data_IF_323045901003
#
_entry.id   IF_323045901003
#
_cell.length_a   1.000
_cell.length_b   1.000
_cell.length_c   1.000
_cell.angle_alpha   90.00
_cell.angle_beta   90.00
_cell.angle_gamma   90.00
#
_symmetry.space_group_name_H-M   'P 1'
#
loop_
_entity.id
_entity.type
_entity.pdbx_description
1 polymer ?
#
# COMPACT_ATOMS: atom_id res chain seq x y z
N UNK A 1 -4.28 16.05 -9.97
CA UNK A 1 -3.68 16.84 -8.45
C UNK A 1 -4.75 18.06 -7.97
N UNK A 2 -5.30 17.95 -6.75
CA UNK A 2 -6.18 18.84 -6.50
C UNK A 2 -5.66 20.21 -5.72
N UNK A 3 -5.29 21.24 -6.06
CA UNK A 3 -4.01 22.20 -6.24
C UNK A 3 -4.62 22.46 -4.72
N UNK A 4 -5.90 22.88 -4.38
CA UNK A 4 -6.71 23.43 -2.88
C UNK A 4 -6.06 22.50 -1.83
N UNK A 5 -6.06 21.21 -2.21
CA UNK A 5 -5.92 20.30 -0.74
C UNK A 5 -3.88 20.09 -0.99
N UNK A 6 -3.32 19.91 -2.00
CA UNK A 6 -1.82 20.01 -2.39
C UNK A 6 -1.59 21.95 -1.18
N UNK A 7 -1.87 22.67 -1.68
CA UNK A 7 -1.85 24.11 -0.76
C UNK A 7 -2.26 24.09 0.90
N UNK A 8 -3.29 23.35 1.09
CA UNK A 8 -3.52 22.94 2.61
C UNK A 8 -2.53 22.28 3.34
N UNK A 9 -2.01 20.62 2.48
CA UNK A 9 -1.07 20.27 2.93
C UNK A 9 0.48 20.99 3.38
N UNK A 10 0.42 22.25 2.35
CA UNK A 10 1.85 22.83 2.06
C UNK A 10 1.82 23.93 3.37
N UNK A 11 0.37 24.66 3.53
CA UNK A 11 0.13 25.49 4.65
C UNK A 11 0.68 24.73 5.62
N UNK A 12 0.07 23.50 6.42
CA UNK A 12 0.51 22.55 7.67
C UNK A 12 1.58 22.29 7.47
N UNK A 13 2.58 22.24 6.83
CA UNK A 13 3.94 21.72 7.22
C UNK A 13 4.87 22.59 7.13
N UNK A 14 4.00 23.82 6.60
CA UNK A 14 5.47 25.36 6.93
C UNK A 14 4.63 25.71 8.40
N UNK A 15 3.26 25.86 8.67
CA UNK A 15 2.92 26.29 9.86
C UNK A 15 3.36 24.88 11.10
N UNK A 16 3.68 23.80 10.90
CA UNK A 16 4.34 22.67 11.34
C UNK A 16 3.34 22.34 12.53
N UNK A 17 1.71 22.51 11.72
CA UNK A 17 0.57 22.34 12.65
C UNK A 17 0.48 23.50 13.72
N UNK A 18 1.25 24.26 13.82
CA UNK A 18 1.30 25.43 14.49
C UNK A 18 0.00 26.67 13.92
N UNK A 19 -1.26 26.37 14.61
CA UNK A 19 -2.32 27.46 14.03
C UNK A 19 -2.32 29.20 14.27
N UNK A 20 -1.27 29.13 15.16
CA UNK A 20 -0.70 30.70 15.13
C UNK A 20 0.65 31.14 14.42
N UNK A 21 1.15 30.15 13.67
CA UNK A 21 2.22 30.34 12.54
C UNK A 21 1.06 31.43 11.23
N UNK A 22 2.22 32.40 11.09
CA UNK A 22 1.74 33.39 9.46
C UNK A 22 2.44 33.02 8.52
N UNK A 23 1.71 32.40 7.50
CA UNK A 23 2.59 31.89 6.45
C UNK A 23 1.95 32.71 5.32
N UNK A 24 3.00 32.98 4.57
CA UNK A 24 2.91 33.62 3.14
C UNK A 24 2.65 32.20 2.32
N UNK A 25 1.49 32.76 1.47
CA UNK A 25 1.28 31.16 0.61
C UNK A 25 1.71 31.74 -0.79
N UNK A 26 2.06 32.92 -0.93
CA UNK A 26 2.83 33.26 -2.52
C UNK A 26 4.22 32.55 -2.68
N UNK A 27 5.06 31.95 -1.37
CA UNK A 27 6.13 31.32 -1.59
C UNK A 27 5.65 30.01 -2.09
N UNK A 28 4.39 29.27 -2.64
CA UNK A 28 4.22 28.00 -2.60
C UNK A 28 4.01 28.39 -4.33
N UNK A 29 4.24 28.90 -5.12
CA UNK A 29 3.77 29.33 -6.36
C UNK A 29 4.53 28.26 -7.39
N UNK A 30 6.01 28.35 -6.98
CA UNK A 30 7.20 27.63 -7.93
C UNK A 30 6.71 25.90 -7.35
N UNK A 31 6.43 25.62 -6.07
CA UNK A 31 6.71 24.22 -5.93
C UNK A 31 5.42 23.44 -6.10
N UNK A 32 4.14 24.38 -6.13
CA UNK A 32 2.66 23.81 -6.71
C UNK A 32 2.83 23.82 -8.23
N UNK A 33 3.51 24.23 -8.98
CA UNK A 33 3.59 24.49 -10.52
C UNK A 33 2.44 25.07 -11.19
N UNK A 34 1.81 26.26 -10.10
CA UNK A 34 0.55 26.97 -10.07
C UNK A 34 0.99 28.24 -10.44
N UNK A 35 0.11 29.39 -11.52
CA UNK A 35 0.04 30.42 -11.43
C UNK A 35 -0.50 31.32 -10.06
N UNK A 36 0.38 32.71 -9.77
CA UNK A 36 0.22 33.30 -8.57
C UNK A 36 -1.68 33.53 -8.66
N UNK A 37 -2.66 33.75 -9.25
CA UNK A 37 -3.92 33.93 -9.58
C UNK A 37 -4.74 32.59 -9.24
N UNK A 38 -3.98 31.18 -9.68
CA UNK A 38 -5.03 29.79 -9.08
C UNK A 38 -4.53 29.43 -7.77
N UNK A 39 -3.13 30.00 -7.26
CA UNK A 39 -2.54 29.57 -5.85
C UNK A 39 -3.56 30.75 -4.77
N UNK A 40 -3.87 31.82 -5.58
CA UNK A 40 -5.10 32.44 -4.60
C UNK A 40 -6.61 32.36 -4.76
N UNK A 41 -6.51 31.70 -5.76
CA UNK A 41 -7.89 31.46 -6.06
C UNK A 41 -8.51 29.69 -4.43
N UNK A 42 -7.45 29.18 -4.96
CA UNK A 42 -7.08 28.18 -3.99
C UNK A 42 -7.00 28.37 -2.60
N UNK A 43 -6.38 29.50 -1.92
CA UNK A 43 -6.55 30.63 -0.98
C UNK A 43 -7.63 30.72 -0.20
N UNK A 44 -8.44 31.46 -1.44
CA UNK A 44 -9.87 31.58 -0.84
C UNK A 44 -10.75 30.56 -0.74
N UNK A 45 -10.77 29.80 -1.51
CA UNK A 45 -11.44 28.36 -1.19
C UNK A 45 -11.06 28.11 0.15
N UNK A 46 -10.10 28.18 0.46
CA UNK A 46 -9.25 27.50 1.86
C UNK A 46 -10.13 28.18 2.71
N UNK A 47 -10.24 29.26 2.76
CA UNK A 47 -10.56 30.59 3.61
C UNK A 47 -12.51 30.29 3.92
N UNK A 48 -12.71 30.04 2.80
CA UNK A 48 -14.66 30.41 2.45
C UNK A 48 -14.92 28.84 3.21
N UNK A 49 -14.04 27.25 2.67
CA UNK A 49 -14.60 26.16 3.59
C UNK A 49 -13.63 26.50 5.24
N UNK A 50 -13.30 27.25 5.75
CA UNK A 50 -12.84 27.54 7.47
C UNK A 50 -11.41 26.71 7.30
N UNK A 51 -11.09 25.64 6.55
CA UNK A 51 -9.75 25.58 6.57
C UNK A 51 -8.73 26.00 7.00
N UNK A 52 -8.22 27.59 6.61
CA UNK A 52 -7.67 28.79 6.84
C UNK A 52 -7.67 29.93 7.53
N UNK A 53 -7.39 30.82 7.69
CA UNK A 53 -7.47 32.44 7.99
C UNK A 53 -6.78 33.56 7.04
N UNK A 54 -7.64 34.65 7.39
CA UNK A 54 -6.93 35.87 7.32
C UNK A 54 -6.67 36.66 7.99
N UNK A 55 -5.60 36.51 8.59
CA UNK A 55 -5.65 36.78 10.29
C UNK A 55 -4.45 38.14 9.93
N UNK A 56 -4.31 38.96 8.89
CA UNK A 56 -3.46 40.11 8.57
C UNK A 56 -3.76 40.38 6.90
N UNK A 57 -3.59 41.79 6.72
CA UNK A 57 -4.09 42.03 5.24
C UNK A 57 -2.62 41.79 4.24
N UNK A 58 -2.91 40.98 2.84
CA UNK A 58 -2.22 40.07 2.21
C UNK A 58 -1.80 39.07 2.40
N UNK A 59 -0.87 38.27 1.89
CA UNK A 59 -0.57 37.18 1.35
C UNK A 59 -0.37 36.02 2.70
N UNK A 60 -1.06 36.44 3.77
CA UNK A 60 -0.46 35.69 4.71
C UNK A 60 -1.46 35.07 5.55
N UNK A 61 -1.47 33.88 5.65
CA UNK A 61 -2.67 33.08 6.15
C UNK A 61 -2.24 31.90 7.10
N UNK A 62 -3.17 31.86 8.20
CA UNK A 62 -2.71 30.33 9.48
C UNK A 62 -3.53 29.61 9.16
N UNK A 63 -3.00 28.55 9.48
CA UNK A 63 -3.98 27.21 9.24
C UNK A 63 -4.85 26.97 10.65
N UNK A 64 -6.03 26.76 10.34
CA UNK A 64 -7.39 26.51 11.26
C UNK A 64 -7.06 25.33 12.04
N UNK A 65 -7.85 24.90 13.06
CA UNK A 65 -8.21 23.20 13.40
C UNK A 65 -8.66 22.56 12.74
N UNK A 66 -9.55 23.10 11.95
CA UNK A 66 -10.42 22.15 10.80
C UNK A 66 -9.63 21.72 9.67
N UNK A 67 -8.95 22.68 9.50
CA UNK A 67 -7.64 22.52 8.17
C UNK A 67 -6.65 21.17 8.47
N UNK A 68 -6.39 21.28 9.95
CA UNK A 68 -5.38 20.82 10.85
C UNK A 68 -5.72 19.40 10.50
N UNK A 69 -7.36 18.95 11.32
CA UNK A 69 -7.23 17.87 11.25
C UNK A 69 -8.07 16.97 10.00
N UNK A 70 -8.55 17.69 8.57
CA UNK A 70 -8.55 17.58 7.48
C UNK A 70 -7.48 16.58 6.64
N UNK A 71 -6.04 17.40 7.27
CA UNK A 71 -4.80 17.04 6.57
C UNK A 71 -4.31 15.90 7.05
N UNK A 72 -4.24 16.18 8.63
CA UNK A 72 -4.26 14.60 9.12
C UNK A 72 -5.28 13.31 8.96
N UNK A 73 -6.24 13.82 8.77
CA UNK A 73 -7.66 12.87 8.42
C UNK A 73 -6.98 12.19 6.81
N UNK A 74 -6.28 12.75 6.05
CA UNK A 74 -6.03 12.53 4.55
C UNK A 74 -4.95 12.00 4.77
N UNK A 75 -4.01 12.40 5.53
CA UNK A 75 -2.33 11.41 5.64
C UNK A 75 -2.78 9.98 6.22
N UNK A 76 -3.89 9.69 7.00
CA UNK A 76 -4.14 9.01 7.88
C UNK A 76 -4.79 7.91 7.20
N UNK A 77 -5.92 8.30 5.72
CA UNK A 77 -6.00 7.46 5.03
C UNK A 77 -5.20 7.13 4.14
N UNK A 78 -3.88 7.89 3.52
CA UNK A 78 -3.28 7.10 2.69
C UNK A 78 -2.25 6.50 3.33
N UNK A 79 -2.18 6.47 4.26
CA UNK A 79 -0.89 5.99 5.21
C UNK A 79 -2.17 4.51 5.16
N UNK A 80 -3.59 4.30 5.62
CA UNK A 80 -4.12 2.97 5.74
C UNK A 80 -3.78 2.18 4.35
N UNK A 81 -4.40 3.19 3.07
CA UNK A 81 -4.06 2.85 1.70
C UNK A 81 -3.03 1.83 1.28
N UNK A 82 -1.74 2.32 2.02
CA UNK A 82 -0.60 1.66 1.86
C UNK A 82 -0.44 0.70 2.88
N UNK A 83 -0.87 1.06 3.68
CA UNK A 83 -0.48 -0.22 4.55
C UNK A 83 -1.85 -1.71 3.89
N UNK A 84 -2.52 -1.40 3.74
CA UNK A 84 -3.66 -2.06 2.67
C UNK A 84 -2.91 -2.80 1.84
N UNK A 85 -2.28 -2.08 0.71
CA UNK A 85 -1.72 -2.11 -0.40
C UNK A 85 -0.73 -2.94 0.04
N UNK A 86 0.28 -2.92 1.31
CA UNK A 86 1.45 -3.76 1.14
C UNK A 86 0.83 -5.67 2.06
N UNK A 87 -0.27 -5.57 2.31
CA UNK A 87 -1.06 -6.50 3.30
C UNK A 87 -2.03 -7.25 1.84
N UNK A 88 -2.01 -6.97 1.24
CA UNK A 88 -3.18 -7.54 -0.01
C UNK A 88 -2.01 -8.22 -0.94
N UNK A 89 -2.33 -9.01 -1.99
CA UNK A 89 -1.99 -9.47 -2.98
C UNK A 89 -2.76 -8.34 -3.75
N UNK A 90 -1.57 -7.96 -4.78
CA UNK A 90 -1.74 -7.48 -5.87
C UNK A 90 -2.39 -8.03 -7.48
N UNK A 91 -3.42 -7.73 -8.34
CA UNK A 91 -3.25 -8.71 -9.69
C UNK A 91 -2.43 -9.48 -10.01
N UNK A 92 -1.28 -9.11 -10.31
CA UNK A 92 0.09 -9.62 -10.64
C UNK A 92 0.53 -10.08 -9.95
N UNK A 93 0.52 -10.38 -8.73
CA UNK A 93 1.18 -11.29 -7.85
C UNK A 93 0.13 -12.29 -7.40
N UNK A 94 -1.09 -12.17 -7.59
CA UNK A 94 -1.97 -13.65 -7.55
C UNK A 94 -1.93 -14.06 -8.89
N UNK A 95 -1.13 -13.61 -10.11
CA UNK A 95 -1.08 -14.71 -10.98
C UNK A 95 -0.02 -15.19 -10.73
N UNK A 96 1.34 -14.43 -10.43
CA UNK A 96 2.45 -15.30 -10.22
C UNK A 96 2.26 -15.83 -9.57
N UNK A 97 1.64 -16.27 -8.18
CA UNK A 97 1.55 -17.36 -7.10
C UNK A 97 0.54 -18.26 -8.07
N UNK A 98 -0.51 -18.23 -8.77
CA UNK A 98 -1.06 -18.77 -9.33
C UNK A 98 -0.30 -20.12 -10.40
N UNK A 99 0.35 -19.11 -11.22
CA UNK A 99 1.17 -20.09 -12.62
C UNK A 99 2.52 -20.89 -11.62
N UNK A 100 2.88 -20.63 -10.39
CA UNK A 100 3.83 -21.17 -9.43
C UNK A 100 3.41 -22.45 -8.67
N UNK A 101 1.92 -22.14 -7.99
CA UNK A 101 1.06 -22.87 -7.35
C UNK A 101 0.95 -24.28 -8.37
N UNK A 102 0.63 -24.23 -9.51
CA UNK A 102 -0.28 -24.95 -10.21
C UNK A 102 0.36 -26.56 -10.71
N UNK A 103 2.00 -26.18 -11.34
CA UNK A 103 2.81 -27.19 -11.24
C UNK A 103 3.46 -28.08 -10.15
N UNK A 104 2.66 -27.41 -9.27
CA UNK A 104 3.61 -28.17 -7.43
C UNK A 104 2.57 -28.97 -7.12
N UNK A 105 1.25 -28.47 -7.23
CA UNK A 105 -0.10 -29.43 -7.69
C UNK A 105 -0.10 -30.64 -8.21
N UNK A 106 0.38 -30.49 -9.83
CA UNK A 106 0.53 -31.11 -10.80
C UNK A 106 1.37 -32.13 -10.11
N UNK A 107 2.29 -32.16 -9.86
CA UNK A 107 3.58 -33.05 -9.19
C UNK A 107 3.26 -33.63 -7.59
N UNK A 108 2.05 -32.89 -7.37
CA UNK A 108 1.79 -34.08 -6.15
C UNK A 108 0.57 -34.54 -6.60
N UNK A 109 0.04 -34.36 -7.45
CA UNK A 109 -1.15 -35.22 -7.70
C UNK A 109 -0.62 -36.65 -8.88
N UNK A 110 0.31 -36.14 -9.21
CA UNK A 110 1.37 -37.20 -9.92
C UNK A 110 1.59 -38.34 -9.72
N UNK A 111 2.33 -38.14 -8.34
CA UNK A 111 2.89 -38.61 -7.00
C UNK A 111 4.79 -38.32 -7.33
N UNK A 112 5.12 -37.77 -8.61
CA UNK A 112 6.05 -37.00 -8.77
C UNK A 112 7.41 -36.56 -7.84
N UNK A 113 6.46 -36.25 -6.52
CA UNK A 113 7.40 -35.24 -5.46
C UNK A 113 7.56 -36.21 -4.50
N UNK A 114 7.16 -37.76 -4.26
CA UNK A 114 7.82 -38.96 -4.03
C UNK A 114 7.97 -38.79 -2.46
N UNK A 115 6.67 -38.10 -1.72
CA UNK A 115 7.04 -37.12 -0.57
C UNK A 115 6.46 -38.10 0.78
N UNK A 116 6.64 -38.07 2.06
CA UNK A 116 5.88 -39.21 2.68
C UNK A 116 4.45 -38.52 3.41
N UNK A 117 3.87 -39.43 3.54
CA UNK A 117 2.50 -39.26 3.89
C UNK A 117 1.87 -38.58 4.49
N UNK A 118 3.04 -37.98 6.02
CA UNK A 118 2.73 -36.55 6.53
C UNK A 118 3.28 -35.48 5.93
N UNK A 119 4.14 -35.20 4.77
CA UNK A 119 4.68 -34.09 4.08
C UNK A 119 3.83 -34.18 2.78
N UNK A 120 2.91 -34.96 2.18
CA UNK A 120 2.17 -34.55 1.70
C UNK A 120 0.86 -34.06 1.97
N UNK A 121 0.37 -34.26 2.90
CA UNK A 121 -0.68 -33.85 3.56
C UNK A 121 -0.52 -32.94 3.92
N UNK A 122 0.52 -32.20 4.34
CA UNK A 122 1.29 -30.75 4.95
C UNK A 122 1.40 -29.75 3.45
N UNK A 123 2.08 -30.24 2.60
CA UNK A 123 1.68 -29.66 1.26
C UNK A 123 0.82 -29.41 0.63
N UNK A 124 -0.42 -30.36 0.82
CA UNK A 124 -1.63 -30.36 0.57
C UNK A 124 -2.69 -29.28 1.21
N UNK A 125 -2.46 -29.26 2.50
CA UNK A 125 -3.18 -28.36 3.27
C UNK A 125 -2.49 -26.90 3.31
N UNK A 126 -1.35 -26.57 2.75
CA UNK A 126 -0.58 -25.47 2.69
C UNK A 126 -0.99 -24.82 0.91
N UNK A 127 -1.08 -25.78 0.14
CA UNK A 127 -1.85 -25.29 -1.31
C UNK A 127 -3.24 -24.76 -1.07
N UNK A 128 -4.30 -25.67 -0.35
CA UNK A 128 -5.29 -25.43 -0.27
C UNK A 128 -5.66 -24.07 0.72
N UNK A 129 -4.83 -23.76 1.38
CA UNK A 129 -4.20 -22.28 2.32
C UNK A 129 -4.53 -21.30 0.83
N UNK A 130 -3.10 -21.32 0.56
CA UNK A 130 -3.32 -20.59 -1.06
C UNK A 130 -4.38 -20.36 -1.67
N UNK A 131 -5.02 -21.47 -2.77
CA UNK A 131 -5.81 -21.13 -3.10
C UNK A 131 -7.21 -20.81 -2.68
N UNK A 132 -7.90 -20.80 -1.68
CA UNK A 132 -9.06 -20.43 -0.33
C UNK A 132 -8.16 -18.72 -0.59
N UNK A 133 -6.89 -18.10 -0.18
CA UNK A 133 -6.68 -16.47 -0.24
C UNK A 133 -7.20 -16.06 -1.96
N UNK A 134 -6.64 -16.89 -2.88
CA UNK A 134 -6.51 -16.48 -4.27
C UNK A 134 -7.99 -16.06 -4.54
N UNK A 135 -8.90 -17.51 -4.16
CA UNK A 135 -10.22 -17.05 -4.16
C UNK A 135 -10.93 -15.70 -3.41
N UNK A 136 -10.24 -15.31 -2.32
CA UNK A 136 -10.67 -14.42 -1.72
C UNK A 136 -10.53 -12.82 -2.44
N UNK A 137 -11.75 -12.16 -1.86
CA UNK A 137 -11.63 -10.26 -2.57
C UNK A 137 -10.20 -9.72 -1.83
N UNK A 138 -9.84 -10.41 -0.78
CA UNK A 138 -8.80 -9.23 -0.25
C UNK A 138 -8.03 -10.91 0.24
N UNK A 139 -6.93 -11.18 -0.83
CA UNK A 139 -6.21 -12.42 -0.48
C UNK A 139 -5.13 -11.93 0.68
N UNK A 140 -4.57 -11.84 1.97
CA UNK A 140 -3.47 -11.70 2.62
C UNK A 140 -2.21 -11.90 1.89
N UNK A 141 -1.45 -11.06 1.68
CA UNK A 141 -0.25 -11.34 0.76
C UNK A 141 0.65 -11.93 2.60
N UNK A 142 0.56 -11.90 3.90
CA UNK A 142 1.88 -12.20 4.75
C UNK A 142 1.07 -14.07 4.55
N UNK A 143 -0.17 -14.33 4.41
CA UNK A 143 -0.87 -15.58 4.56
C UNK A 143 -0.54 -16.77 3.50
N UNK A 144 -0.36 -15.73 2.35
CA UNK A 144 -0.01 -16.79 0.91
C UNK A 144 1.44 -17.11 1.18
N UNK A 145 2.67 -15.77 1.73
CA UNK A 145 3.73 -15.76 1.59
C UNK A 145 4.27 -17.00 2.68
N UNK A 146 3.91 -17.45 3.63
CA UNK A 146 3.89 -18.21 5.06
C UNK A 146 3.51 -19.77 4.08
N UNK A 147 2.14 -19.96 3.58
CA UNK A 147 1.92 -21.29 3.13
C UNK A 147 2.97 -21.56 1.75
N UNK A 148 3.41 -20.80 0.85
CA UNK A 148 4.62 -20.90 0.26
C UNK A 148 5.56 -21.58 0.56
N UNK A 149 6.17 -20.77 1.99
CA UNK A 149 6.98 -20.85 3.17
C UNK A 149 7.12 -22.34 3.03
N UNK A 150 6.27 -22.30 4.27
CA UNK A 150 6.05 -23.99 4.43
C UNK A 150 6.27 -24.94 2.99
N UNK A 151 5.48 -24.74 1.72
CA UNK A 151 5.55 -25.58 0.61
C UNK A 151 7.21 -26.14 0.13
N UNK A 152 7.29 -24.48 0.14
CA UNK A 152 9.69 -25.06 0.07
C UNK A 152 10.12 -25.62 0.98
N UNK A 153 9.87 -25.34 2.59
CA UNK A 153 10.59 -25.95 3.58
C UNK A 153 10.52 -27.97 2.94
N UNK A 154 9.18 -28.07 3.05
CA UNK A 154 9.11 -29.36 2.84
C UNK A 154 9.47 -29.90 1.24
N UNK A 155 9.14 -29.51 0.34
CA UNK A 155 9.91 -29.66 -0.93
C UNK A 155 11.23 -28.91 -1.31
N UNK A 156 12.03 -28.95 -0.74
CA UNK A 156 13.28 -28.25 -0.33
C UNK A 156 14.16 -30.07 -0.78
N UNK A 157 13.70 -30.58 -0.51
CA UNK A 157 14.04 -32.48 -0.11
C UNK A 157 13.54 -33.15 -1.56
N UNK A 158 13.09 -33.19 -1.99
CA UNK A 158 12.94 -32.77 -3.33
C UNK A 158 13.39 -32.13 -4.72
N UNK A 159 14.62 -32.76 -4.62
CA UNK A 159 15.61 -31.93 -6.26
C UNK A 159 14.82 -32.25 -7.04
N UNK A 160 14.68 -31.21 -8.50
CA UNK A 160 15.07 -30.96 -9.67
C UNK A 160 13.97 -30.24 -10.12
N UNK A 161 12.55 -29.57 -9.45
CA UNK A 161 11.77 -28.98 -10.23
C UNK A 161 11.70 -27.15 -10.63
N UNK A 162 11.59 -26.86 -11.89
CA UNK A 162 11.93 -25.60 -11.92
C UNK A 162 10.64 -24.58 -11.28
N UNK A 163 9.69 -25.85 -11.22
CA UNK A 163 8.44 -24.84 -9.99
C UNK A 163 8.97 -24.20 -8.39
N UNK A 164 10.17 -25.03 -8.41
CA UNK A 164 10.80 -25.04 -6.96
C UNK A 164 11.91 -23.49 -6.88
N UNK A 165 12.19 -23.04 -7.98
CA UNK A 165 12.65 -21.43 -7.77
C UNK A 165 11.62 -20.52 -8.30
N UNK A 166 10.58 -20.79 -8.60
CA UNK A 166 9.39 -20.16 -8.87
C UNK A 166 8.90 -19.80 -7.27
N UNK A 167 8.68 -20.91 -6.34
CA UNK A 167 8.24 -21.17 -5.44
C UNK A 167 9.60 -20.00 -4.38
N UNK A 168 10.67 -20.62 -4.36
CA UNK A 168 10.63 -19.66 -2.92
C UNK A 168 11.03 -17.91 -3.51
N UNK A 169 11.87 -17.87 -4.61
CA UNK A 169 11.49 -16.41 -4.83
C UNK A 169 10.04 -15.80 -4.65
N UNK A 170 8.96 -16.04 -4.99
CA UNK A 170 7.63 -15.84 -3.79
C UNK A 170 7.49 -15.81 -2.94
N UNK A 171 7.82 -17.15 -2.17
CA UNK A 171 8.16 -16.96 -0.64
C UNK A 171 8.56 -16.10 -0.24
N UNK A 172 9.89 -15.74 -0.59
CA UNK A 172 10.75 -14.72 0.00
C UNK A 172 9.96 -13.14 -0.24
N UNK A 173 9.43 -13.00 -1.87
CA UNK A 173 8.93 -11.58 -1.91
C UNK A 173 7.43 -11.76 -1.27
N UNK A 174 7.24 -12.33 -1.10
CA UNK A 174 5.37 -12.26 -0.49
C UNK A 174 5.99 -12.09 1.83
N UNK A 175 7.17 -12.71 2.25
CA UNK A 175 7.11 -12.21 3.38
C UNK A 175 8.14 -11.31 4.03
N UNK A 176 8.35 -10.67 2.74
CA UNK A 176 9.53 -9.48 2.82
C UNK A 176 8.51 -8.25 2.49
#
# INVERSE_FOLDING_TARGET
MDLRMDLLERLYDAASGDRFALVNWQQFEENLGASAVEVEHAADWLIQRGYAEARVLGPMFSITVDGIDEVERRRAERRRDVDLAAVVLTHDERREVEAVIRPVQEALDSGELQLSGDDEADVRLQLETVQLQLRSNRPRRPIVGWALSAITGIVTGVAGNAAYAGLVALAHALTH
#
